data_IF_009102709781
#
_entry.id   IF_009102709781
#
_cell.length_a   1.000
_cell.length_b   1.000
_cell.length_c   1.000
_cell.angle_alpha   90.00
_cell.angle_beta   90.00
_cell.angle_gamma   90.00
#
_symmetry.space_group_name_H-M   'P 1'
#
loop_
_entity.id
_entity.type
_entity.pdbx_description
1 polymer ?
#
# COMPACT_ATOMS: atom_id res chain seq x y z
N UNK A 1 3.92 -11.96 36.37
CA UNK A 1 3.44 -11.22 35.51
C UNK A 1 2.99 -9.30 36.07
N UNK A 2 4.23 -8.30 35.69
CA UNK A 2 4.19 -7.21 35.88
C UNK A 2 3.48 -7.10 35.30
N UNK A 3 2.03 -6.22 35.70
CA UNK A 3 0.49 -5.55 35.24
C UNK A 3 1.27 -4.34 34.36
N UNK A 4 1.36 -4.49 33.55
CA UNK A 4 2.15 -2.74 32.28
C UNK A 4 0.78 -1.75 32.66
N UNK A 5 0.75 -0.92 33.85
CA UNK A 5 -0.23 0.58 33.63
C UNK A 5 -0.03 1.12 32.57
N UNK A 6 -0.85 1.80 31.91
CA UNK A 6 -1.06 2.52 31.38
C UNK A 6 -0.39 3.69 31.29
N UNK A 7 0.58 4.33 32.54
CA UNK A 7 1.53 4.82 32.45
C UNK A 7 2.87 4.39 31.80
N UNK A 8 3.04 3.42 31.52
CA UNK A 8 4.38 2.87 30.60
C UNK A 8 4.14 2.90 29.06
N UNK A 9 3.01 3.18 28.73
CA UNK A 9 2.19 2.86 27.46
C UNK A 9 3.11 4.22 26.22
N UNK A 10 3.96 4.27 25.47
CA UNK A 10 4.81 5.07 24.81
C UNK A 10 3.93 5.41 23.49
N UNK A 11 3.34 6.08 23.25
CA UNK A 11 2.54 6.47 22.39
C UNK A 11 3.63 6.06 20.66
N UNK A 12 3.23 5.48 19.67
CA UNK A 12 3.63 5.30 18.84
C UNK A 12 4.83 4.10 18.91
N UNK A 13 4.85 3.85 19.95
CA UNK A 13 5.63 2.03 20.29
C UNK A 13 5.23 1.13 19.43
N UNK A 14 5.69 0.87 18.66
CA UNK A 14 5.77 -0.66 17.83
C UNK A 14 5.17 -1.98 19.06
N UNK A 15 4.21 -1.97 18.72
CA UNK A 15 3.62 -3.80 18.77
C UNK A 15 3.94 -4.74 18.40
N UNK A 16 4.17 -6.14 19.11
CA UNK A 16 4.77 -6.91 19.22
C UNK A 16 3.70 -8.20 18.34
N UNK A 17 4.06 -8.74 17.40
CA UNK A 17 2.89 -9.58 17.24
C UNK A 17 3.09 -10.97 18.71
N UNK A 18 1.61 -11.21 18.58
CA UNK A 18 1.50 -12.26 19.50
C UNK A 18 1.66 -13.50 18.95
N UNK A 19 3.26 -14.26 18.93
CA UNK A 19 3.49 -15.66 18.88
C UNK A 19 3.44 -16.22 20.07
N UNK A 20 3.26 -16.11 21.13
CA UNK A 20 3.16 -17.14 22.74
C UNK A 20 3.68 -17.01 23.89
N UNK A 21 4.65 -16.06 23.32
CA UNK A 21 5.82 -15.99 23.82
C UNK A 21 6.10 -14.16 24.53
N UNK A 22 5.49 -14.17 25.27
CA UNK A 22 5.39 -12.78 26.28
C UNK A 22 6.22 -12.84 27.14
N UNK A 23 7.67 -12.94 26.50
CA UNK A 23 9.09 -12.77 27.51
C UNK A 23 9.75 -11.51 26.93
N UNK A 24 9.01 -10.63 26.11
CA UNK A 24 9.40 -9.40 25.81
C UNK A 24 9.67 -8.38 26.65
N UNK A 25 10.40 -7.74 27.50
CA UNK A 25 10.40 -6.85 28.36
C UNK A 25 10.61 -5.44 27.36
N UNK A 26 9.78 -4.35 27.16
CA UNK A 26 9.58 -3.61 26.02
C UNK A 26 10.67 -2.30 26.22
N UNK A 27 11.23 -2.31 27.74
CA UNK A 27 12.30 -1.66 27.99
C UNK A 27 14.09 -2.50 27.29
N UNK A 28 13.55 -3.51 26.89
CA UNK A 28 14.84 -3.73 26.24
C UNK A 28 14.93 -3.91 24.93
N UNK A 29 13.76 -3.37 24.09
CA UNK A 29 13.26 -2.58 22.64
C UNK A 29 14.42 -1.55 22.40
N UNK A 30 15.66 -1.58 21.30
CA UNK A 30 16.09 -0.46 21.31
C UNK A 30 15.02 0.60 20.07
N UNK A 31 15.27 1.71 20.13
CA UNK A 31 14.18 2.75 19.14
C UNK A 31 14.10 2.65 17.90
N UNK A 32 15.45 1.94 17.63
CA UNK A 32 15.46 1.90 15.84
C UNK A 32 15.03 0.32 15.42
N UNK A 33 15.59 -0.83 16.50
CA UNK A 33 14.19 -1.83 16.34
C UNK A 33 13.12 -1.77 16.34
N UNK A 34 12.45 -0.79 16.82
CA UNK A 34 11.27 -0.45 16.58
C UNK A 34 10.61 -0.28 15.39
N UNK A 35 11.15 0.12 14.81
CA UNK A 35 10.38 0.97 13.56
C UNK A 35 11.10 -0.38 12.08
N UNK A 36 11.81 -1.07 12.20
CA UNK A 36 12.04 -1.81 11.25
C UNK A 36 11.78 -3.65 11.87
N UNK A 37 11.24 -3.86 12.89
CA UNK A 37 11.49 -5.37 13.30
C UNK A 37 10.38 -6.00 12.45
N UNK A 38 10.73 -7.50 12.41
CA UNK A 38 9.78 -8.13 11.21
C UNK A 38 8.42 -8.50 11.87
N UNK A 39 8.28 -7.95 13.26
CA UNK A 39 6.91 -7.99 14.04
C UNK A 39 6.36 -6.69 13.32
N UNK A 40 6.82 -5.68 13.22
CA UNK A 40 5.86 -4.32 12.46
C UNK A 40 4.72 -4.80 11.68
N UNK A 41 3.71 -3.93 11.42
CA UNK A 41 3.38 -4.08 10.09
C UNK A 41 3.44 -4.01 9.12
N UNK A 42 4.60 -3.29 8.58
CA UNK A 42 5.26 -3.46 7.71
C UNK A 42 5.53 -4.36 6.88
N UNK A 43 5.65 -5.99 7.96
CA UNK A 43 6.05 -7.13 7.44
C UNK A 43 4.61 -7.77 7.12
N UNK A 44 3.68 -7.17 7.60
CA UNK A 44 2.36 -7.62 7.39
C UNK A 44 1.84 -7.94 6.29
N UNK A 45 1.76 -8.74 5.20
CA UNK A 45 1.23 -8.98 3.75
C UNK A 45 -0.19 -8.82 3.82
N UNK A 46 -1.36 -7.83 3.26
CA UNK A 46 -2.62 -7.87 2.86
C UNK A 46 -3.14 -8.34 1.64
N UNK A 47 -1.72 -8.45 0.89
CA UNK A 47 -1.87 -8.98 -0.25
C UNK A 47 -3.36 -10.03 -0.53
N UNK A 48 -3.18 -10.83 -0.14
CA UNK A 48 -3.86 -12.12 0.37
C UNK A 48 -5.56 -11.70 0.38
N UNK A 49 -5.85 -10.91 1.31
CA UNK A 49 -7.07 -10.10 1.05
C UNK A 49 -8.10 -9.67 -0.12
N UNK A 50 -7.37 -9.08 -0.88
CA UNK A 50 -7.36 -8.35 -1.48
C UNK A 50 -8.44 -9.14 -3.03
N UNK A 51 -9.72 -9.30 -4.11
CA UNK A 51 -10.26 -9.90 -4.99
C UNK A 51 -9.84 -9.00 -5.94
N UNK A 52 -9.49 -7.34 -6.58
CA UNK A 52 -9.27 -6.99 -7.29
C UNK A 52 -8.07 -6.30 -7.24
N UNK A 53 -7.21 -5.80 -8.23
CA UNK A 53 -6.10 -5.11 -7.54
C UNK A 53 -5.94 -3.81 -8.86
N UNK A 54 -5.27 -2.42 -8.71
CA UNK A 54 -4.97 -1.68 -9.61
C UNK A 54 -3.75 -2.33 -10.33
N UNK A 55 -3.97 -1.95 -11.62
CA UNK A 55 -2.74 -1.79 -12.57
C UNK A 55 -2.45 -0.53 -12.98
N UNK A 56 -1.25 -0.36 -13.16
CA UNK A 56 -0.81 0.88 -13.39
C UNK A 56 -0.03 1.26 -14.31
N UNK A 57 -0.88 1.74 -15.94
CA UNK A 57 0.02 1.91 -16.95
C UNK A 57 0.92 3.70 -16.92
N UNK A 58 2.08 3.12 -17.04
CA UNK A 58 3.01 3.83 -16.78
C UNK A 58 2.89 4.78 -18.29
N UNK A 59 2.62 5.00 -19.47
CA UNK A 59 2.81 5.57 -20.54
C UNK A 59 1.42 6.63 -21.12
N UNK A 60 0.28 6.14 -20.03
CA UNK A 60 -0.69 7.28 -19.73
C UNK A 60 -0.37 7.96 -18.25
N UNK A 61 0.39 7.98 -17.23
CA UNK A 61 0.55 8.76 -15.87
C UNK A 61 1.08 10.55 -16.74
N UNK A 62 0.67 10.77 -15.96
CA UNK A 62 1.04 12.32 -16.10
C UNK A 62 1.71 12.83 -14.34
N UNK A 63 2.30 11.63 -13.39
CA UNK A 63 2.52 11.99 -12.36
C UNK A 63 1.81 12.75 -11.34
N UNK A 64 0.93 13.40 -11.10
CA UNK A 64 0.21 14.08 -10.74
C UNK A 64 0.08 13.56 -8.76
N UNK A 65 0.24 12.41 -8.63
CA UNK A 65 0.49 12.16 -7.12
C UNK A 65 -0.61 11.72 -6.05
N UNK A 66 -1.79 12.18 -7.19
CA UNK A 66 -3.41 12.21 -6.38
C UNK A 66 -3.47 10.54 -5.80
N UNK A 67 -3.46 9.37 -6.62
CA UNK A 67 -3.66 8.21 -6.17
C UNK A 67 -2.65 7.99 -5.13
N UNK A 68 -1.50 8.55 -5.12
CA UNK A 68 -0.48 8.78 -3.42
C UNK A 68 -1.18 9.02 -2.75
N UNK A 69 -1.91 10.12 -2.39
CA UNK A 69 -2.37 11.19 -1.68
C UNK A 69 -3.78 10.54 -0.99
N UNK A 70 -4.31 9.93 -1.94
CA UNK A 70 -5.55 8.99 -1.48
C UNK A 70 -5.16 7.93 -1.17
N UNK A 71 -4.45 7.03 -1.28
CA UNK A 71 -4.18 5.86 -0.52
C UNK A 71 -4.08 5.62 0.78
N UNK A 72 -5.17 5.15 1.16
CA UNK A 72 -5.03 4.58 2.75
C UNK A 72 -3.99 3.85 3.75
N UNK A 73 -3.31 3.15 2.33
CA UNK A 73 -2.28 2.08 3.35
C UNK A 73 -0.92 2.35 2.56
N UNK A 74 -0.66 3.32 2.43
CA UNK A 74 0.10 4.00 1.90
C UNK A 74 1.13 3.21 0.32
N UNK A 75 0.27 2.57 -0.36
CA UNK A 75 0.73 1.56 -1.00
C UNK A 75 1.03 1.84 -2.59
N UNK A 76 0.79 2.94 -2.87
CA UNK A 76 0.95 4.12 -3.42
C UNK A 76 2.66 4.47 -3.54
N UNK A 77 3.83 3.68 -4.76
CA UNK A 77 5.22 4.39 -4.83
C UNK A 77 5.78 5.33 -5.60
N UNK A 78 5.92 6.56 -4.87
CA UNK A 78 6.44 7.64 -5.72
C UNK A 78 7.23 8.39 -4.96
N UNK A 79 8.41 8.66 -5.57
CA UNK A 79 9.79 9.22 -5.17
C UNK A 79 10.19 9.82 -6.37
N UNK A 80 10.98 11.12 -6.20
CA UNK A 80 11.49 12.55 -6.99
C UNK A 80 10.13 12.77 -7.64
N UNK A 81 8.95 13.06 -7.43
CA UNK A 81 7.87 13.80 -7.84
C UNK A 81 7.39 12.53 -8.94
N UNK A 82 7.48 11.22 -8.62
CA UNK A 82 7.69 10.45 -10.57
C UNK A 82 6.51 9.28 -9.19
N UNK A 83 5.87 9.13 -10.22
CA UNK A 83 4.82 7.38 -9.87
C UNK A 83 5.92 6.46 -10.19
N UNK A 84 6.04 5.43 -9.14
CA UNK A 84 6.89 4.10 -9.68
C UNK A 84 6.03 2.92 -9.53
N UNK A 85 5.36 3.00 -8.75
CA UNK A 85 4.31 1.45 -8.92
C UNK A 85 3.20 1.42 -7.79
N UNK A 86 2.80 0.15 -7.26
CA UNK A 86 1.72 -0.28 -6.63
C UNK A 86 3.13 -1.01 -5.42
N UNK A 87 2.57 -1.03 -4.50
CA UNK A 87 3.08 -2.13 -3.36
C UNK A 87 2.11 -3.04 -3.08
N UNK A 88 1.79 -4.13 -3.87
CA UNK A 88 0.93 -5.38 -3.84
C UNK A 88 0.63 -6.32 -2.67
N UNK A 89 2.02 -5.99 -1.70
CA UNK A 89 1.97 -6.49 -0.21
C UNK A 89 0.85 -5.84 1.10
N UNK A 90 0.75 -4.36 0.44
CA UNK A 90 -0.09 -3.64 1.24
C UNK A 90 -1.34 -3.18 1.27
N UNK A 91 -1.54 -3.14 -0.36
CA UNK A 91 -2.50 -2.82 -1.21
C UNK A 91 -4.10 -3.24 -0.91
N UNK A 92 -5.21 -2.79 0.01
CA UNK A 92 -6.28 -3.88 0.22
C UNK A 92 -7.53 -3.56 -1.00
N UNK A 93 -6.63 -3.05 -2.23
CA UNK A 93 -7.58 -3.53 -3.58
C UNK A 93 -9.25 -1.84 -3.69
N UNK A 94 -8.95 -1.48 -2.93
CA UNK A 94 -10.03 -0.14 -2.33
C UNK A 94 -10.20 0.41 -3.53
N UNK A 95 -9.96 0.93 -4.55
CA UNK A 95 -9.79 1.42 -5.87
C UNK A 95 -10.36 2.93 -5.68
N UNK A 96 -9.17 3.55 -4.49
CA UNK A 96 -9.61 4.73 -4.50
C UNK A 96 -8.44 5.52 -5.43
N UNK A 97 -7.38 5.36 -5.40
CA UNK A 97 -6.52 5.46 -6.67
C UNK A 97 -6.61 5.58 -8.30
N UNK A 98 -7.78 4.59 -8.18
CA UNK A 98 -8.37 4.50 -9.77
C UNK A 98 -9.42 5.82 -9.87
N UNK A 99 -10.33 6.16 -8.91
CA UNK A 99 -11.07 7.10 -8.52
C UNK A 99 -10.37 8.15 -8.42
N UNK A 100 -9.51 8.98 -8.36
CA UNK A 100 -8.83 9.94 -8.07
C UNK A 100 -8.00 10.56 -9.59
N UNK A 101 -7.70 9.48 -10.39
CA UNK A 101 -7.05 9.38 -11.43
C UNK A 101 -7.37 10.54 -12.57
N UNK A 102 -6.76 11.34 -12.81
CA UNK A 102 -7.41 12.62 -13.50
C UNK A 102 -7.18 12.31 -14.82
N UNK A 103 -6.31 10.92 -15.73
CA UNK A 103 -6.20 11.24 -16.94
C UNK A 103 -7.31 10.21 -17.70
N UNK A 104 -7.40 10.35 -19.01
CA UNK A 104 -8.05 9.86 -19.74
C UNK A 104 -7.38 9.13 -21.00
N UNK A 105 -7.18 7.62 -21.12
CA UNK A 105 -7.84 7.20 -19.92
C UNK A 105 -7.44 6.87 -18.97
N UNK A 106 -8.00 6.19 -17.83
CA UNK A 106 -7.01 6.06 -16.44
C UNK A 106 -5.71 5.60 -16.32
N UNK A 107 -4.98 6.31 -16.08
CA UNK A 107 -3.50 5.59 -15.77
C UNK A 107 -3.44 4.13 -14.68
N UNK A 108 -4.53 4.36 -13.83
CA UNK A 108 -4.71 2.97 -13.20
C UNK A 108 -6.59 2.50 -13.35
N UNK A 109 -6.15 1.36 -13.77
CA UNK A 109 -7.65 0.66 -13.27
C UNK A 109 -7.17 -0.70 -12.69
N UNK A 110 -8.92 -1.16 -12.29
CA UNK A 110 -8.72 -2.25 -11.10
C UNK A 110 -9.40 -3.86 -12.51
N UNK A 111 -8.51 -4.42 -12.09
CA UNK A 111 -8.12 -5.79 -12.87
C UNK A 111 -8.44 -7.00 -11.38
N UNK A 112 -8.66 -8.04 -11.94
CA UNK A 112 -8.99 -9.39 -11.01
C UNK A 112 -7.75 -9.81 -9.99
N UNK A 113 -7.29 -10.03 -9.19
CA UNK A 113 -5.97 -10.13 -8.74
C UNK A 113 -5.24 -11.16 -9.36
N UNK A 114 -5.72 -12.60 -10.21
CA UNK A 114 -5.12 -13.16 -11.33
C UNK A 114 -4.00 -12.87 -12.16
N UNK A 115 -5.16 -12.05 -13.27
CA UNK A 115 -5.00 -10.76 -14.10
C UNK A 115 -3.24 -10.64 -14.24
N UNK A 116 -2.47 -11.13 -14.96
CA UNK A 116 -1.21 -10.89 -15.35
C UNK A 116 -0.95 -9.05 -15.61
N UNK A 117 0.31 -8.33 -14.83
CA UNK A 117 0.42 -7.07 -15.40
C UNK A 117 0.33 -7.04 -16.80
N UNK A 118 1.01 -7.50 -17.59
CA UNK A 118 0.88 -7.81 -19.07
C UNK A 118 -0.19 -7.96 -20.00
N UNK A 119 -1.40 -9.05 -19.18
CA UNK A 119 -2.22 -9.01 -19.55
C UNK A 119 -2.94 -7.64 -19.94
N UNK A 120 -3.58 -7.48 -18.14
CA UNK A 120 -3.79 -5.96 -18.47
C UNK A 120 -3.39 -4.96 -19.15
N UNK A 121 -1.85 -4.51 -19.30
CA UNK A 121 -1.47 -3.59 -19.69
C UNK A 121 -2.44 -3.45 -21.71
N UNK A 122 -2.53 -4.89 -22.04
CA UNK A 122 -2.68 -5.53 -23.44
C UNK A 122 -4.18 -5.07 -23.23
N UNK A 123 -4.96 -5.30 -22.51
CA UNK A 123 -6.40 -4.72 -22.71
C UNK A 123 -7.10 -3.33 -22.26
N UNK A 124 -5.84 -2.41 -22.14
CA UNK A 124 -5.85 -1.07 -21.60
C UNK A 124 -6.56 -0.25 -22.68
N UNK A 125 -8.01 0.64 -22.35
CA UNK A 125 -8.64 1.50 -23.15
C UNK A 125 -7.26 2.19 -24.08
N UNK A 126 -7.97 2.71 -25.02
CA UNK A 126 -7.29 3.27 -26.11
C UNK A 126 -8.17 4.49 -25.92
N UNK A 127 -7.56 5.87 -26.10
CA UNK A 127 -7.79 7.30 -25.86
C UNK A 127 -8.54 7.54 -27.13
N UNK A 128 -9.89 7.77 -26.25
CA UNK A 128 -11.20 7.87 -27.43
C UNK A 128 -10.76 9.39 -27.87
N UNK A 129 -10.66 9.49 -29.17
CA UNK A 129 -10.09 10.82 -29.99
C UNK A 129 -11.78 11.29 -29.92
N UNK A 130 -11.14 12.70 -28.95
CA UNK A 130 -12.80 13.63 -29.29
C UNK A 130 -13.10 13.78 -30.07
N UNK A 131 -14.03 12.81 -30.54
CA UNK A 131 -15.09 13.44 -31.96
C UNK A 131 -15.41 14.15 -31.88
N UNK A 132 -15.61 14.82 -33.05
CA UNK A 132 -15.40 15.80 -33.95
C UNK A 132 -16.83 16.24 -33.96
#
# INVERSE_FOLDING_TARGET
>A
MSEMGWDELVPGAALFTFNGNINYNIADIQPEDRMYSETSSKSMSVGDWRVIKPVWNSETCIDCQNCWIFCPDTSIIARNKEMKGVDYEHCKGCGLCVSVCPTNPKSLLMFNEYETVENALAQWPEKKKKGE
#
